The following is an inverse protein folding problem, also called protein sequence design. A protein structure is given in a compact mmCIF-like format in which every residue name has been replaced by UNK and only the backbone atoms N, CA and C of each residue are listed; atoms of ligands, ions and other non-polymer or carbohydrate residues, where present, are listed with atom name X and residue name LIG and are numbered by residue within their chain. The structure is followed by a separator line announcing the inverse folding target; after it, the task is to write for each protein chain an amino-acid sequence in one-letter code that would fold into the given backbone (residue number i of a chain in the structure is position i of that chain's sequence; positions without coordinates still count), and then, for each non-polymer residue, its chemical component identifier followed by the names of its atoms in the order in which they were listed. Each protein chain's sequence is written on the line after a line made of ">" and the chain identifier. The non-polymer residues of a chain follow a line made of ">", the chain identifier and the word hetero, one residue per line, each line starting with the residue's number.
data_IF_684100089192
#
_entry.id   IF_684100089192
#
_cell.length_a   1.000
_cell.length_b   1.000
_cell.length_c   1.000
_cell.angle_alpha   90.00
_cell.angle_beta   90.00
_cell.angle_gamma   90.00
#
_symmetry.space_group_name_H-M   'P 1'
#
loop_
_entity.id
_entity.type
_entity.pdbx_description
1 polymer ?
#
# COMPACT_ATOMS: atom_id res chain seq x y z
N UNK A 1 -38.37 -8.93 -10.51
CA UNK A 1 -37.56 -8.07 -9.90
C UNK A 1 -36.25 -9.41 -9.76
N UNK A 2 -35.11 -8.95 -9.69
CA UNK A 2 -34.10 -9.65 -10.00
C UNK A 2 -33.68 -10.18 -7.88
N UNK A 3 -33.34 -11.05 -8.23
CA UNK A 3 -33.23 -11.98 -6.77
C UNK A 3 -32.06 -11.45 -5.88
N UNK A 4 -32.09 -10.55 -4.70
CA UNK A 4 -31.23 -10.39 -3.93
C UNK A 4 -30.04 -11.10 -3.54
N UNK A 5 -28.39 -10.95 -3.88
CA UNK A 5 -27.51 -11.44 -3.06
C UNK A 5 -26.86 -10.53 -2.35
N UNK A 6 -26.51 -11.27 -0.84
CA UNK A 6 -25.95 -10.94 0.30
C UNK A 6 -24.56 -11.89 0.40
N UNK A 7 -23.35 -11.33 0.57
CA UNK A 7 -22.30 -12.55 0.47
C UNK A 7 -21.45 -11.81 1.80
N UNK A 8 -20.52 -12.85 2.38
CA UNK A 8 -19.42 -12.91 3.30
C UNK A 8 -18.47 -12.80 3.27
N UNK A 9 -17.30 -12.46 3.66
CA UNK A 9 -15.90 -12.94 3.75
C UNK A 9 -15.55 -14.38 4.33
N UNK A 10 -15.63 -15.07 3.88
CA UNK A 10 -15.54 -16.77 4.35
C UNK A 10 -13.70 -17.05 4.05
N UNK A 11 -13.42 -16.53 3.65
CA UNK A 11 -11.90 -16.48 3.27
C UNK A 11 -10.78 -15.64 2.67
N UNK A 12 -9.50 -15.44 2.62
CA UNK A 12 -8.80 -14.52 1.73
C UNK A 12 -8.07 -14.89 0.52
N UNK A 13 -7.88 -14.44 -0.11
CA UNK A 13 -6.41 -15.05 -1.30
C UNK A 13 -5.62 -13.56 -0.98
N UNK A 14 -4.36 -14.60 -0.49
CA UNK A 14 -3.10 -13.06 -0.59
C UNK A 14 -2.51 -13.05 -1.90
N UNK A 15 -2.06 -12.05 -2.17
CA UNK A 15 -1.77 -11.12 -3.27
C UNK A 15 -0.23 -10.73 -3.16
N UNK A 16 0.84 -11.00 -3.78
CA UNK A 16 1.82 -10.52 -3.74
C UNK A 16 2.17 -9.56 -3.99
N UNK A 17 3.54 -8.84 -3.39
CA UNK A 17 3.10 -7.21 -3.88
C UNK A 17 3.40 -6.67 -5.47
N UNK A 18 2.42 -5.77 -5.74
CA UNK A 18 1.87 -5.80 -6.92
C UNK A 18 1.88 -4.28 -6.57
N UNK A 19 2.23 -3.47 -8.09
CA UNK A 19 2.83 -1.85 -8.00
C UNK A 19 1.30 -1.41 -8.41
N UNK A 20 1.05 -0.07 -7.72
CA UNK A 20 0.21 0.56 -8.06
C UNK A 20 -0.30 1.75 -9.32
N UNK A 21 -1.79 1.74 -9.66
CA UNK A 21 -1.65 2.36 -11.05
C UNK A 21 -1.49 4.22 -10.46
N UNK A 22 -1.20 4.85 -10.87
CA UNK A 22 -0.74 6.10 -10.46
C UNK A 22 -2.63 6.41 -11.27
N UNK A 23 -3.58 7.19 -10.42
CA UNK A 23 -4.68 7.79 -10.55
C UNK A 23 -4.50 9.05 -10.60
N UNK A 24 -3.20 10.15 -10.88
CA UNK A 24 -2.89 11.32 -11.55
C UNK A 24 -1.73 12.09 -10.20
N UNK A 25 -1.30 12.77 -10.47
CA UNK A 25 -0.56 13.83 -9.64
C UNK A 25 0.25 13.39 -8.63
N UNK A 26 0.96 11.93 -8.54
CA UNK A 26 1.34 11.19 -7.78
C UNK A 26 1.14 11.06 -6.64
N UNK A 27 0.06 11.05 -6.21
CA UNK A 27 -0.62 11.48 -5.19
C UNK A 27 -1.59 10.56 -4.63
N UNK A 28 -2.38 9.97 -5.38
CA UNK A 28 -3.28 8.78 -5.11
C UNK A 28 -3.14 7.63 -6.73
N UNK A 29 -2.84 6.81 -5.95
CA UNK A 29 -2.89 5.15 -6.63
C UNK A 29 -3.89 4.14 -6.42
N UNK A 30 -3.85 3.38 -7.07
CA UNK A 30 -4.72 2.35 -7.03
C UNK A 30 -4.38 0.73 -7.30
N UNK A 31 -4.77 0.02 -6.62
CA UNK A 31 -4.68 -1.59 -6.47
C UNK A 31 -5.53 -2.27 -7.62
N UNK A 32 -4.77 -3.46 -7.96
CA UNK A 32 -5.65 -4.18 -9.53
C UNK A 32 -6.44 -5.01 -8.95
N UNK A 33 -6.38 -5.58 -7.45
CA UNK A 33 -7.67 -5.51 -6.58
C UNK A 33 -8.30 -4.97 -5.68
N UNK A 34 -9.74 -5.16 -5.25
CA UNK A 34 -10.38 -4.89 -4.12
C UNK A 34 -11.82 -5.79 -3.70
N UNK A 35 -12.44 -5.37 -3.14
CA UNK A 35 -11.90 -4.97 -1.88
C UNK A 35 -10.83 -5.52 -1.37
N UNK A 36 -9.86 -4.69 -0.77
CA UNK A 36 -8.69 -5.54 0.34
C UNK A 36 -9.28 -5.90 1.92
N UNK A 37 -8.40 -7.03 2.05
CA UNK A 37 -9.30 -7.43 3.00
C UNK A 37 -8.24 -7.27 4.30
N UNK A 38 -8.91 -6.90 5.41
CA UNK A 38 -8.06 -6.43 6.84
C UNK A 38 -8.32 -7.48 7.65
N UNK A 39 -8.45 -8.61 7.20
CA UNK A 39 -8.09 -9.61 8.33
C UNK A 39 -7.40 -10.11 8.99
N UNK A 40 -7.12 -10.50 10.46
CA UNK A 40 -6.10 -10.89 11.04
C UNK A 40 -5.15 -11.57 10.21
N UNK A 41 -3.71 -11.44 9.91
CA UNK A 41 -2.67 -11.91 8.99
C UNK A 41 -2.45 -11.72 7.57
N UNK A 42 -3.60 -10.38 7.40
CA UNK A 42 -3.64 -10.14 5.76
C UNK A 42 -4.18 -8.88 5.73
N UNK A 43 -3.25 -8.12 6.56
CA UNK A 43 -3.17 -6.70 6.49
C UNK A 43 -2.53 -6.08 5.73
N UNK A 44 -3.48 -5.26 5.13
CA UNK A 44 -2.60 -4.70 3.88
C UNK A 44 -1.30 -4.01 3.99
N UNK A 45 -0.10 -3.99 3.14
CA UNK A 45 0.97 -3.23 3.50
C UNK A 45 1.50 -2.44 2.45
N UNK A 46 1.59 -1.18 2.84
CA UNK A 46 1.86 -0.30 1.62
C UNK A 46 3.63 -0.04 1.97
N UNK A 47 3.91 -0.07 0.64
CA UNK A 47 5.34 -0.03 0.94
C UNK A 47 6.13 0.76 -0.55
N UNK A 48 7.00 1.80 -0.68
CA UNK A 48 7.69 2.31 -1.32
C UNK A 48 8.38 1.12 -1.69
N UNK A 49 9.15 0.52 -2.83
CA UNK A 49 10.44 -0.37 -2.79
C UNK A 49 11.70 0.24 -1.92
N UNK A 50 12.29 -0.53 -1.51
CA UNK A 50 13.67 -0.33 -0.82
C UNK A 50 14.26 -1.06 -0.12
N UNK A 51 15.20 -1.07 0.27
CA UNK A 51 16.21 -1.54 1.28
C UNK A 51 15.46 -2.39 2.26
N UNK A 52 15.08 -3.66 2.90
CA UNK A 52 15.13 -4.08 3.93
C UNK A 52 16.04 -4.49 5.35
N UNK A 53 16.99 -4.84 4.51
CA UNK A 53 18.36 -5.51 5.25
C UNK A 53 19.48 -5.57 4.51
N UNK A 54 20.48 -5.17 5.19
CA UNK A 54 21.84 -5.37 4.94
C UNK A 54 21.81 -4.08 3.75
N UNK A 55 23.04 -4.21 2.78
CA UNK A 55 22.90 -3.37 1.64
C UNK A 55 24.49 -1.99 2.23
N UNK A 56 25.29 -2.62 3.29
CA UNK A 56 26.22 -1.75 3.89
C UNK A 56 26.96 -1.64 2.60
N UNK A 57 27.14 -0.61 2.71
CA UNK A 57 28.84 0.25 1.50
C UNK A 57 30.04 0.38 1.70
N UNK A 58 31.01 -0.12 1.81
CA UNK A 58 32.15 0.08 2.52
C UNK A 58 33.52 0.35 1.12
N UNK A 59 34.43 0.98 1.28
CA UNK A 59 35.58 1.14 0.30
C UNK A 59 36.17 -0.31 0.61
N UNK A 60 36.42 -0.20 -0.80
CA UNK A 60 37.19 -1.24 -1.61
C UNK A 60 38.99 -0.76 -1.49
N UNK A 61 40.03 -1.95 -2.13
CA UNK A 61 41.18 -1.41 -2.13
C UNK A 61 41.78 -1.52 -3.22
N UNK A 62 40.99 -1.50 -4.37
CA UNK A 62 40.39 -1.16 -5.48
C UNK A 62 40.23 0.18 -6.06
N UNK A 63 40.75 1.51 -6.94
CA UNK A 63 40.50 2.35 -7.50
C UNK A 63 39.01 2.29 -7.60
N UNK A 64 38.12 3.28 -7.53
CA UNK A 64 37.22 3.81 -7.91
C UNK A 64 36.22 2.75 -7.75
N UNK A 65 36.02 1.51 -6.77
CA UNK A 65 35.84 0.34 -6.14
C UNK A 65 34.89 0.65 -4.62
N UNK A 66 33.84 0.00 -4.60
CA UNK A 66 33.30 -0.14 -3.63
C UNK A 66 32.52 -1.79 -3.02
N UNK A 67 32.57 -1.97 -2.13
CA UNK A 67 31.99 -3.28 -1.76
C UNK A 67 30.02 -2.90 -1.12
N UNK A 68 29.62 -3.74 -1.15
CA UNK A 68 27.95 -3.95 -0.84
C UNK A 68 27.93 -5.50 -0.43
N UNK A 69 27.32 -5.61 0.70
CA UNK A 69 27.11 -6.19 1.84
C UNK A 69 25.76 -6.41 0.81
N UNK A 70 25.67 -8.29 1.58
CA UNK A 70 24.86 -8.99 1.01
C UNK A 70 23.34 -7.78 1.55
N UNK A 71 22.24 -8.49 0.46
CA UNK A 71 20.61 -7.36 1.25
C UNK A 71 19.84 -7.96 0.71
N UNK A 72 18.88 -7.85 1.69
CA UNK A 72 17.54 -7.89 1.10
C UNK A 72 16.28 -6.71 0.97
N UNK A 73 15.92 -6.50 -0.03
CA UNK A 73 14.86 -5.55 -0.86
C UNK A 73 13.72 -6.17 -1.03
N UNK A 74 12.86 -4.87 -0.76
CA UNK A 74 11.44 -5.28 -1.63
C UNK A 74 11.33 -4.54 -2.91
N UNK A 75 10.90 -5.58 -3.62
CA UNK A 75 10.12 -5.05 -5.03
C UNK A 75 9.32 -6.00 -5.56
N UNK A 76 8.58 -5.34 -6.08
CA UNK A 76 7.16 -5.60 -6.82
C UNK A 76 8.06 -5.91 -7.79
N UNK A 77 6.54 -7.38 -8.54
CA UNK A 77 6.82 -8.22 -10.04
C UNK A 77 8.61 -8.39 -10.25
N UNK A 78 9.44 -8.25 -9.47
CA UNK A 78 10.55 -8.66 -9.73
C UNK A 78 10.25 -9.97 -10.88
N UNK A 79 11.07 -10.41 -11.60
CA UNK A 79 11.50 -11.48 -12.46
C UNK A 79 12.29 -12.09 -11.02
N UNK A 80 12.84 -13.29 -10.47
CA UNK A 80 12.35 -13.99 -9.60
C UNK A 80 12.67 -14.15 -7.92
N UNK A 81 11.84 -12.92 -7.54
CA UNK A 81 11.61 -12.26 -6.33
C UNK A 81 10.46 -13.63 -5.90
N UNK A 82 10.97 -14.28 -5.14
CA UNK A 82 9.80 -14.59 -4.01
C UNK A 82 8.45 -14.06 -3.96
N UNK A 83 7.44 -15.49 -3.91
CA UNK A 83 5.84 -14.74 -3.64
C UNK A 83 5.69 -13.94 -2.64
N UNK A 84 6.72 -13.30 -1.96
CA UNK A 84 6.39 -12.14 -1.25
C UNK A 84 7.17 -11.13 -1.57
N UNK A 85 7.55 -10.85 -2.40
CA UNK A 85 8.39 -10.00 -3.53
C UNK A 85 9.93 -9.38 -2.33
N UNK A 86 10.25 -10.13 -2.01
CA UNK A 86 11.63 -10.07 -1.48
C UNK A 86 12.74 -10.07 -2.32
N UNK A 87 13.37 -9.86 -2.78
CA UNK A 87 14.69 -9.86 -3.66
C UNK A 87 15.93 -9.72 -2.63
N UNK A 88 16.96 -11.42 -2.75
CA UNK A 88 17.90 -11.60 -1.96
C UNK A 88 19.30 -11.01 -3.03
N UNK A 89 20.21 -10.15 -2.04
CA UNK A 89 21.20 -9.60 -3.16
C UNK A 89 22.32 -10.13 -2.57
N UNK A 90 23.62 -10.92 -3.26
CA UNK A 90 24.61 -11.53 -2.53
C UNK A 90 25.57 -9.89 -2.66
N UNK A 91 26.46 -10.30 -1.58
CA UNK A 91 27.58 -9.18 -1.43
C UNK A 91 28.11 -9.28 -2.37
N UNK A 92 29.07 -8.02 -2.84
CA UNK A 92 29.57 -7.70 -4.33
C UNK A 92 30.53 -6.34 -4.24
N UNK A 93 30.74 -6.20 -5.34
CA UNK A 93 31.38 -5.04 -5.66
C UNK A 93 30.80 -4.24 -6.97
N UNK A 94 30.62 -2.64 -6.79
CA UNK A 94 30.81 -1.83 -8.01
C UNK A 94 31.82 -1.05 -8.39
N UNK A 95 31.97 -0.84 -9.36
CA UNK A 95 32.70 0.47 -10.05
C UNK A 95 32.26 1.48 -10.68
N UNK A 96 32.70 2.85 -9.48
CA UNK A 96 31.93 3.80 -10.25
C UNK A 96 32.76 4.93 -11.05
N UNK A 97 32.55 5.78 -11.59
CA UNK A 97 33.27 6.95 -12.66
C UNK A 97 33.05 8.21 -11.79
N UNK A 98 34.55 8.47 -12.48
CA UNK A 98 34.89 10.17 -11.52
C UNK A 98 34.23 11.20 -12.96
N UNK A 99 34.36 12.48 -12.52
CA UNK A 99 33.93 13.32 -13.41
C UNK A 99 35.19 13.76 -14.19
N UNK A 100 35.10 14.80 -14.76
CA UNK A 100 35.30 15.29 -16.45
C UNK A 100 36.68 16.33 -15.76
N UNK A 101 37.58 16.83 -16.58
CA UNK A 101 39.10 17.95 -16.25
C UNK A 101 38.40 18.93 -15.64
N UNK A 102 37.03 20.07 -15.80
CA UNK A 102 37.03 21.06 -14.67
C UNK A 102 35.51 20.71 -14.22
N UNK A 103 34.96 19.62 -14.54
CA UNK A 103 34.10 19.26 -13.08
C UNK A 103 34.07 17.91 -12.54
N UNK A 104 34.67 18.56 -11.34
CA UNK A 104 35.20 16.96 -10.47
C UNK A 104 34.27 16.65 -9.44
N UNK A 105 33.46 16.90 -9.20
CA UNK A 105 31.70 16.63 -8.44
C UNK A 105 31.26 15.62 -9.04
N UNK A 106 31.39 14.55 -8.87
CA UNK A 106 29.97 13.56 -9.05
C UNK A 106 29.22 12.85 -8.13
N UNK A 107 27.76 12.64 -7.76
CA UNK A 107 27.16 11.70 -7.08
C UNK A 107 26.94 10.31 -8.17
N UNK A 108 27.28 9.56 -7.62
CA UNK A 108 27.02 7.62 -8.43
C UNK A 108 26.15 7.23 -7.54
N UNK A 109 24.89 7.06 -8.07
CA UNK A 109 23.82 5.85 -7.09
C UNK A 109 24.06 4.49 -7.37
N UNK A 110 24.49 3.73 -6.02
CA UNK A 110 24.22 2.34 -6.28
C UNK A 110 23.19 1.97 -6.40
N UNK A 111 23.12 0.61 -7.14
CA UNK A 111 21.17 0.61 -7.07
C UNK A 111 21.58 -1.01 -7.38
N UNK A 112 20.20 -1.62 -7.15
CA UNK A 112 19.88 -2.54 -7.33
C UNK A 112 18.50 -3.23 -8.06
N UNK A 113 18.56 -3.80 -9.16
CA UNK A 113 18.04 -4.29 -10.29
C UNK A 113 16.70 -5.87 -9.53
N UNK A 114 15.83 -5.58 -10.05
CA UNK A 114 14.49 -6.69 -9.97
C UNK A 114 15.04 -8.30 -9.98
N UNK A 115 16.11 -8.60 -10.82
CA UNK A 115 17.25 -9.50 -10.37
C UNK A 115 18.51 -9.80 -9.30
N UNK A 116 18.49 -8.84 -8.66
CA UNK A 116 19.45 -8.43 -7.51
C UNK A 116 20.83 -8.11 -8.21
N UNK A 117 20.79 -7.34 -9.32
CA UNK A 117 22.17 -6.98 -10.31
C UNK A 117 22.66 -5.46 -9.66
N UNK A 118 23.56 -5.56 -9.49
CA UNK A 118 24.24 -4.15 -8.56
C UNK A 118 24.86 -3.20 -9.66
N UNK A 119 24.73 -2.16 -9.45
CA UNK A 119 24.85 -1.22 -10.35
C UNK A 119 25.27 0.18 -10.34
N UNK A 120 26.43 0.66 -10.52
CA UNK A 120 26.16 2.60 -10.50
C UNK A 120 25.75 2.93 -11.36
N UNK A 121 25.21 4.06 -11.20
CA UNK A 121 24.27 5.14 -11.87
C UNK A 121 25.05 6.44 -11.62
N UNK A 122 26.07 6.46 -13.17
CA UNK A 122 26.40 8.18 -12.68
C UNK A 122 25.39 9.23 -12.54
N UNK A 123 25.52 10.56 -11.66
CA UNK A 123 25.06 11.96 -12.00
C UNK A 123 25.80 12.80 -12.87
N UNK A 124 25.28 13.20 -13.68
CA UNK A 124 25.78 14.42 -14.16
C UNK A 124 26.88 15.29 -13.83
N UNK A 125 28.08 15.72 -14.09
CA UNK A 125 29.39 16.02 -13.21
C UNK A 125 29.16 17.98 -13.12
N UNK A 126 30.06 18.61 -12.11
CA UNK A 126 29.95 19.40 -11.49
C UNK A 126 30.87 20.17 -10.88
N UNK A 127 30.52 21.23 -10.83
CA UNK A 127 32.07 21.76 -9.85
C UNK A 127 31.46 21.92 -8.48
N UNK A 128 30.20 21.36 -8.03
CA UNK A 128 30.11 21.57 -6.87
C UNK A 128 28.63 20.45 -6.82
N UNK A 129 28.42 20.14 -5.71
CA UNK A 129 27.06 19.13 -5.47
C UNK A 129 25.91 19.93 -5.24
N UNK A 130 24.90 19.26 -5.91
CA UNK A 130 24.08 19.98 -5.61
C UNK A 130 22.77 18.52 -5.00
N UNK A 131 21.66 18.71 -3.93
CA UNK A 131 21.31 17.83 -3.46
C UNK A 131 19.97 17.45 -4.60
N UNK A 132 19.42 18.11 -5.46
CA UNK A 132 17.94 17.85 -6.21
C UNK A 132 18.51 16.89 -7.30
N UNK A 133 17.77 15.88 -7.27
CA UNK A 133 18.29 14.65 -8.23
C UNK A 133 17.68 14.83 -9.33
N UNK A 134 18.68 14.33 -10.28
CA UNK A 134 18.47 15.01 -11.79
C UNK A 134 18.87 16.47 -12.17
N UNK A 135 19.54 17.23 -11.51
CA UNK A 135 20.43 17.96 -11.48
C UNK A 135 21.53 18.18 -11.62
N UNK A 136 22.20 18.95 -12.52
CA UNK A 136 23.67 18.81 -12.90
C UNK A 136 24.51 18.83 -11.41
N UNK A 137 25.30 17.84 -11.38
CA UNK A 137 26.23 17.97 -9.89
C UNK A 137 25.15 17.05 -8.73
N UNK A 138 24.15 16.97 -9.16
CA UNK A 138 23.00 15.64 -8.11
C UNK A 138 22.98 14.78 -8.38
N UNK A 139 22.05 14.07 -7.51
CA UNK A 139 21.95 12.84 -7.67
C UNK A 139 21.24 12.43 -8.95
N UNK A 140 21.60 11.29 -9.68
CA UNK A 140 20.80 10.47 -11.11
C UNK A 140 19.44 9.87 -10.57
N UNK A 141 18.72 10.35 -11.27
CA UNK A 141 17.25 9.14 -11.98
C UNK A 141 17.91 7.77 -11.91
N UNK A 142 16.91 7.42 -10.80
CA UNK A 142 17.53 5.40 -10.75
C UNK A 142 16.34 5.14 -11.90
N UNK A 143 17.10 4.01 -12.56
CA UNK A 143 16.24 2.75 -13.51
C UNK A 143 14.87 3.19 -13.15
N UNK A 144 14.08 2.77 -14.13
CA UNK A 144 13.01 2.25 -13.40
C UNK A 144 13.02 0.56 -12.99
N UNK A 145 12.14 0.02 -11.92
CA UNK A 145 12.24 -1.32 -11.54
C UNK A 145 13.89 -1.59 -10.87
N UNK A 146 14.63 -0.39 -10.47
CA UNK A 146 15.83 -0.86 -9.74
C UNK A 146 15.32 -0.02 -8.43
N UNK A 147 16.68 -0.45 -7.23
CA UNK A 147 16.32 0.09 -6.09
C UNK A 147 17.35 1.39 -5.90
N UNK A 148 17.81 2.16 -5.35
CA UNK A 148 18.62 2.83 -4.62
C UNK A 148 19.29 2.30 -3.21
N UNK A 149 20.48 2.11 -2.63
CA UNK A 149 21.04 1.02 -1.64
C UNK A 149 22.04 2.31 -0.87
N UNK A 150 22.46 3.34 -2.23
CA UNK A 150 23.63 4.42 -1.43
C UNK A 150 24.06 4.92 -2.25
N UNK A 151 24.84 6.27 -2.36
CA UNK A 151 25.74 7.36 -2.97
C UNK A 151 26.86 7.26 -3.01
N UNK A 152 28.03 7.28 -3.57
CA UNK A 152 29.12 7.68 -3.45
C UNK A 152 29.03 8.97 -4.24
N UNK A 153 29.95 9.77 -4.01
CA UNK A 153 30.36 11.16 -3.91
C UNK A 153 31.69 11.81 -4.06
N UNK A 154 32.32 11.88 -5.02
CA UNK A 154 34.04 12.12 -5.40
C UNK A 154 33.82 13.44 -6.08
N UNK A 155 35.17 13.96 -5.73
CA UNK A 155 35.23 15.29 -6.44
C UNK A 155 36.66 15.60 -6.49
N UNK A 156 36.98 14.52 -7.28
CA UNK A 156 38.62 14.21 -8.13
C UNK A 156 38.62 13.57 -9.36
N UNK A 157 39.33 13.53 -9.95
CA UNK A 157 38.73 12.92 -11.59
C UNK A 157 39.48 11.87 -11.64
N UNK A 158 41.20 12.17 -10.17
CA UNK A 158 41.93 11.44 -10.37
C UNK A 158 41.24 9.78 -9.60
N UNK A 159 42.04 8.57 -10.25
CA UNK A 159 41.11 7.83 -9.80
C UNK A 159 42.00 7.72 -8.47
N UNK A 160 41.09 6.47 -7.51
CA UNK A 160 42.06 6.53 -5.79
C UNK A 160 40.75 5.72 -5.51
N UNK A 161 41.53 5.28 -4.42
CA UNK A 161 40.21 4.54 -3.06
C UNK A 161 39.52 5.31 -2.55
N UNK A 162 38.18 4.87 -3.61
CA UNK A 162 37.00 5.25 -1.82
C UNK A 162 36.72 5.74 -0.78
N UNK A 163 36.73 6.35 -0.43
CA UNK A 163 37.20 7.08 1.31
C UNK A 163 35.39 6.66 2.42
N UNK A 164 35.52 6.35 3.13
CA UNK A 164 34.30 6.03 4.22
C UNK A 164 33.31 7.41 4.14
N UNK A 165 34.29 8.57 3.79
CA UNK A 165 33.84 9.78 4.31
C UNK A 165 32.85 10.23 2.25
N UNK A 166 33.31 9.55 1.16
CA UNK A 166 32.66 9.81 0.38
C UNK A 166 31.60 8.87 0.31
N UNK A 167 31.47 7.85 0.89
CA UNK A 167 30.19 7.11 1.17
C UNK A 167 29.04 7.58 1.98
N UNK A 168 28.00 7.89 1.32
CA UNK A 168 26.71 8.48 1.89
C UNK A 168 25.56 7.07 1.62
N UNK A 169 25.21 6.89 2.63
CA UNK A 169 24.23 5.84 3.17
C UNK A 169 22.93 6.82 2.65
N UNK A 170 22.75 6.35 1.11
CA UNK A 170 21.59 6.79 1.40
C UNK A 170 20.47 5.95 1.61
N UNK A 171 20.46 7.09 2.81
CA UNK A 171 18.58 7.20 3.49
C UNK A 171 17.67 6.56 2.57
N UNK A 172 17.71 6.29 1.05
CA UNK A 172 16.86 5.56 0.12
C UNK A 172 16.34 4.24 0.65
N UNK A 173 17.31 3.81 1.78
CA UNK A 173 17.01 2.81 2.91
C UNK A 173 16.00 3.57 4.14
N UNK A 174 16.60 4.67 4.79
CA UNK A 174 16.31 5.17 5.94
C UNK A 174 15.21 6.27 5.86
N UNK A 175 15.74 6.84 5.02
CA UNK A 175 14.82 8.18 4.86
C UNK A 175 13.50 7.87 3.43
N UNK A 176 13.25 7.32 2.82
CA UNK A 176 12.28 7.19 2.01
C UNK A 176 11.35 6.52 2.25
N UNK A 177 10.97 6.12 3.85
CA UNK A 177 10.07 5.75 4.74
C UNK A 177 9.71 7.30 5.35
N UNK A 178 11.05 8.44 5.78
CA UNK A 178 10.92 9.41 6.47
C UNK A 178 10.38 10.60 5.31
N UNK A 179 10.56 10.42 3.74
CA UNK A 179 10.35 10.99 2.48
C UNK A 179 9.14 10.64 2.64
N UNK A 180 8.45 9.70 2.48
CA UNK A 180 7.25 9.75 2.30
C UNK A 180 6.07 10.18 3.23
N UNK A 181 5.29 11.05 2.55
CA UNK A 181 3.80 11.74 3.33
C UNK A 181 2.73 10.65 3.83
N UNK A 182 2.76 10.87 4.86
CA UNK A 182 1.39 9.95 5.40
C UNK A 182 0.37 9.63 3.84
N UNK A 183 -0.34 8.11 4.30
CA UNK A 183 -1.85 8.27 3.52
C UNK A 183 -2.60 7.80 4.69
N UNK A 184 -3.75 7.39 3.76
CA UNK A 184 -4.98 6.94 3.57
C UNK A 184 -5.11 6.08 2.79
N UNK A 185 -6.12 4.80 3.16
CA UNK A 185 -5.84 3.42 1.89
C UNK A 185 -8.01 3.47 3.00
N UNK A 186 -8.23 3.57 1.15
CA UNK A 186 -9.73 3.11 0.88
C UNK A 186 -9.77 1.42 0.39
N UNK A 187 -10.03 1.27 1.38
CA UNK A 187 -10.21 -0.55 1.49
C UNK A 187 -10.62 -0.84 0.06
N UNK A 188 -12.35 -0.72 0.26
CA UNK A 188 -13.69 -1.22 -0.57
C UNK A 188 -12.77 -0.75 -2.18
N UNK A 189 -12.17 0.44 -2.61
CA UNK A 189 -11.98 0.46 -3.84
C UNK A 189 -10.47 0.00 -3.77
N UNK A 190 -9.62 0.08 -2.84
CA UNK A 190 -8.24 -0.73 -3.42
C UNK A 190 -7.38 0.76 -3.94
N UNK A 191 -7.64 1.79 -2.90
CA UNK A 191 -6.98 3.43 -3.27
C UNK A 191 -6.49 3.84 -2.26
N UNK A 192 -4.87 3.90 -2.52
CA UNK A 192 -4.28 4.76 -1.29
C UNK A 192 -3.69 6.40 -1.71
N UNK A 193 -3.97 7.15 -0.86
CA UNK A 193 -3.89 8.38 -1.30
C UNK A 193 -3.10 9.00 -0.40
N UNK A 194 -2.27 9.52 -0.86
CA UNK A 194 -1.19 10.53 -0.41
C UNK A 194 -1.52 12.27 0.26
N UNK A 195 -0.76 12.43 1.44
CA UNK A 195 -1.71 13.70 2.13
C UNK A 195 0.02 14.79 1.28
N UNK A 196 0.61 14.29 0.32
CA UNK A 196 1.17 14.90 -0.69
C UNK A 196 2.10 14.29 -1.73
N UNK A 197 2.21 14.56 -2.73
CA UNK A 197 2.80 14.07 -3.94
C UNK A 197 4.08 13.67 -3.47
N UNK A 198 4.06 12.38 -4.42
CA UNK A 198 5.37 11.55 -4.01
C UNK A 198 6.35 12.33 -4.94
N UNK A 199 7.74 12.07 -4.24
CA UNK A 199 9.23 13.01 -4.94
C UNK A 199 9.28 11.63 -6.06
N UNK A 200 10.02 12.90 -7.46
CA UNK A 200 10.69 12.34 -8.60
C UNK A 200 11.62 11.47 -8.42
N UNK A 201 11.74 10.40 -8.63
CA UNK A 201 13.32 9.47 -7.95
C UNK A 201 13.82 8.67 -9.34
N UNK A 202 13.08 7.99 -10.07
CA UNK A 202 13.20 7.53 -11.45
C UNK A 202 13.63 7.94 -12.88
N UNK A 203 13.76 7.30 -13.79
CA UNK A 203 14.27 7.70 -15.16
C UNK A 203 13.10 8.04 -15.47
N UNK A 204 13.29 9.54 -16.47
CA UNK A 204 12.22 10.01 -17.26
C UNK A 204 11.53 10.72 -16.02
N UNK A 205 11.56 11.11 -15.48
CA UNK A 205 10.90 12.22 -14.28
C UNK A 205 9.44 11.83 -13.64
N UNK A 206 9.67 10.00 -13.41
CA UNK A 206 8.98 9.34 -12.40
C UNK A 206 8.36 9.45 -11.51
N UNK A 207 7.47 9.52 -10.74
CA UNK A 207 7.42 9.47 -9.25
C UNK A 207 7.31 8.11 -8.95
N UNK A 208 8.12 8.29 -7.31
CA UNK A 208 8.69 7.04 -6.78
C UNK A 208 7.68 5.95 -6.61
N UNK A 209 7.88 4.69 -7.65
CA UNK A 209 6.45 3.83 -7.52
C UNK A 209 6.09 2.93 -6.05
N UNK A 210 5.05 3.02 -5.89
CA UNK A 210 4.36 2.54 -4.75
C UNK A 210 3.35 0.95 -4.83
N UNK A 211 3.87 0.21 -4.17
CA UNK A 211 3.19 -1.05 -3.79
C UNK A 211 2.54 -1.42 -2.83
N UNK A 212 1.76 -2.62 -3.48
CA UNK A 212 0.91 -2.88 -2.10
C UNK A 212 0.79 -4.48 -1.92
N UNK A 213 1.42 -5.19 -0.85
CA UNK A 213 0.62 -6.45 -0.62
C UNK A 213 -0.22 -6.86 0.16
N UNK A 214 -1.34 -7.24 -0.07
CA UNK A 214 -2.99 -7.48 0.57
C UNK A 214 -3.36 -8.80 0.43
N UNK A 215 -4.62 -8.68 0.67
CA UNK A 215 -5.37 -10.17 0.32
C UNK A 215 -6.76 -9.45 -0.26
N UNK A 216 -7.22 -10.23 -1.30
CA UNK A 216 -8.80 -10.18 -1.43
C UNK A 216 -9.85 -10.92 -0.91
N UNK A 217 -10.73 -10.52 -0.53
CA UNK A 217 -11.40 -11.63 0.34
C UNK A 217 -12.26 -12.96 -0.34
N UNK A 218 -12.55 -13.56 -0.20
CA UNK A 218 -13.11 -14.84 -0.78
C UNK A 218 -14.49 -14.63 -0.27
N UNK A 219 -15.51 -14.18 -1.15
CA UNK A 219 -16.89 -14.32 -0.97
C UNK A 219 -17.95 -15.92 -0.86
N UNK A 220 -18.60 -16.07 0.36
CA UNK A 220 -19.75 -16.86 0.21
C UNK A 220 -20.72 -16.71 0.48
N UNK A 221 -21.90 -16.93 -0.35
CA UNK A 221 -23.36 -16.40 -0.03
C UNK A 221 -24.04 -17.05 1.21
N UNK A 222 -24.73 -15.87 1.85
CA UNK A 222 -25.33 -15.93 3.34
C UNK A 222 -26.98 -16.57 2.85
N UNK A 223 -27.12 -17.99 2.99
CA UNK A 223 -28.35 -18.45 2.16
C UNK A 223 -29.79 -17.58 2.96
N UNK A 224 -30.43 -17.52 1.99
CA UNK A 224 -32.12 -17.01 2.67
C UNK A 224 -31.62 -15.88 3.52
N UNK A 225 -31.02 -15.11 3.10
CA UNK A 225 -30.55 -13.58 3.43
C UNK A 225 -31.74 -12.50 3.66
N UNK A 226 -32.26 -11.97 4.34
CA UNK A 226 -32.87 -10.86 4.15
C UNK A 226 -33.34 -9.30 4.76
N UNK A 227 -33.90 -8.61 4.47
CA UNK A 227 -33.63 -7.52 5.22
C UNK A 227 -32.27 -6.66 5.58
N UNK A 228 -31.38 -6.59 4.03
CA UNK A 228 -29.97 -6.17 4.64
C UNK A 228 -30.59 -4.18 4.49
N UNK A 229 -29.88 -3.66 5.34
CA UNK A 229 -29.50 -2.45 5.79
C UNK A 229 -28.05 -2.07 5.87
N UNK A 230 -27.83 -1.14 4.65
CA UNK A 230 -26.05 -0.50 4.95
C UNK A 230 -25.94 0.70 5.70
N UNK A 231 -24.82 0.25 6.12
CA UNK A 231 -24.02 1.53 7.29
C UNK A 231 -24.19 2.91 6.34
N UNK A 232 -24.93 4.20 6.95
CA UNK A 232 -24.99 4.90 6.45
C UNK A 232 -24.00 6.51 7.27
N UNK A 233 -23.96 7.50 7.26
CA UNK A 233 -24.44 8.56 8.08
C UNK A 233 -25.13 9.43 8.02
N UNK A 234 -25.01 9.99 9.14
CA UNK A 234 -26.10 11.36 9.57
C UNK A 234 -25.73 11.97 9.85
N UNK A 235 -25.78 13.19 9.64
CA UNK A 235 -25.99 14.74 10.47
C UNK A 235 -26.82 14.72 11.13
N UNK A 236 -26.46 15.34 12.23
CA UNK A 236 -27.64 16.06 12.98
C UNK A 236 -26.73 17.45 13.40
N UNK A 237 -27.50 18.59 13.38
CA UNK A 237 -27.52 19.63 13.60
C UNK A 237 -28.03 20.12 14.95
N UNK A 238 -27.56 20.46 16.14
CA UNK A 238 -28.20 20.97 17.43
C UNK A 238 -27.58 22.87 17.26
N UNK A 239 -28.91 23.95 17.44
CA UNK A 239 -28.59 25.04 17.71
C UNK A 239 -28.94 25.31 18.95
N UNK A 240 -27.89 26.19 19.63
CA UNK A 240 -28.43 26.92 20.55
C UNK A 240 -28.30 28.20 20.97
N UNK A 241 -28.94 28.66 21.32
CA UNK A 241 -29.69 29.77 21.27
C UNK A 241 -28.15 30.86 22.68
N UNK A 242 -27.87 31.70 22.00
CA UNK A 242 -26.94 32.66 22.61
C UNK A 242 -27.55 34.13 22.98
N UNK A 243 -26.87 34.77 23.58
CA UNK A 243 -27.10 36.57 23.73
C UNK A 243 -26.57 36.91 22.55
N UNK A 244 -25.29 36.67 21.56
CA UNK A 244 -24.94 36.95 20.61
C UNK A 244 -25.70 36.14 19.37
N UNK A 245 -26.54 35.37 19.40
CA UNK A 245 -26.87 35.06 18.37
C UNK A 245 -27.19 33.25 18.31
N UNK A 246 -27.82 32.67 17.39
CA UNK A 246 -27.81 31.08 17.40
C UNK A 246 -26.43 30.45 16.64
N UNK A 247 -25.89 29.56 17.65
CA UNK A 247 -24.67 28.84 17.48
C UNK A 247 -25.32 27.60 17.10
N UNK A 248 -24.55 27.03 16.01
CA UNK A 248 -24.86 25.52 15.32
C UNK A 248 -23.81 24.72 15.55
N UNK A 249 -24.04 23.56 15.96
CA UNK A 249 -23.13 23.15 16.26
C UNK A 249 -23.73 21.34 14.92
N UNK A 250 -22.49 21.05 14.42
CA UNK A 250 -22.77 19.88 13.90
C UNK A 250 -22.37 18.44 14.38
N UNK A 251 -22.87 17.26 14.02
CA UNK A 251 -22.23 16.00 14.67
C UNK A 251 -22.33 15.01 13.55
N UNK A 252 -21.47 14.25 13.06
CA UNK A 252 -21.60 12.79 11.92
C UNK A 252 -22.03 11.49 13.01
N UNK A 253 -22.96 10.78 12.70
CA UNK A 253 -22.94 9.60 13.11
C UNK A 253 -22.83 8.53 12.40
N UNK A 254 -22.40 7.33 12.88
CA UNK A 254 -22.10 6.25 11.22
C UNK A 254 -23.35 5.18 12.47
N UNK A 255 -24.47 4.77 11.12
CA UNK A 255 -25.12 3.77 11.98
C UNK A 255 -24.55 2.33 11.34
N UNK A 256 -25.08 1.27 12.11
CA UNK A 256 -24.67 0.11 11.86
C UNK A 256 -25.58 -0.30 10.41
N UNK A 257 -24.63 -1.60 9.72
CA UNK A 257 -25.24 -2.28 8.95
C UNK A 257 -26.19 -3.25 9.23
N UNK A 258 -27.08 -4.14 9.03
CA UNK A 258 -27.77 -5.52 9.43
C UNK A 258 -27.90 -6.02 8.18
N UNK A 259 -28.65 -7.09 8.36
CA UNK A 259 -29.53 -8.31 7.83
C UNK A 259 -30.10 -9.56 8.86
N UNK A 260 -31.42 -10.28 8.18
CA UNK A 260 -31.81 -11.25 8.74
C UNK A 260 -31.99 -12.19 8.05
N UNK A 261 -31.27 -13.53 8.64
CA UNK A 261 -31.64 -14.99 7.56
C UNK A 261 -31.95 -16.05 8.49
N UNK A 262 -33.00 -16.54 7.82
CA UNK A 262 -33.15 -18.11 7.82
C UNK A 262 -32.14 -19.20 8.57
N UNK A 263 -31.88 -19.08 9.18
CA UNK A 263 -30.53 -20.96 9.53
C UNK A 263 -31.33 -22.10 9.82
N UNK A 264 -31.26 -23.18 9.25
CA UNK A 264 -31.21 -24.46 9.52
C UNK A 264 -30.95 -24.82 10.25
N UNK A 265 -29.13 -24.80 10.43
CA UNK A 265 -28.40 -25.47 11.64
C UNK A 265 -28.21 -24.80 12.62
N UNK A 266 -28.90 -23.02 12.85
CA UNK A 266 -28.23 -22.33 13.81
C UNK A 266 -26.85 -21.93 13.57
N UNK A 267 -25.89 -22.37 14.74
CA UNK A 267 -24.30 -21.93 14.88
C UNK A 267 -23.39 -22.88 13.76
N UNK A 268 -23.67 -23.77 13.00
CA UNK A 268 -22.92 -24.62 12.06
C UNK A 268 -22.80 -23.61 10.73
N UNK A 269 -23.66 -23.12 10.88
CA UNK A 269 -24.13 -22.00 9.46
C UNK A 269 -22.54 -21.20 8.90
N UNK A 270 -21.86 -21.44 7.81
CA UNK A 270 -20.77 -20.96 7.81
C UNK A 270 -20.46 -19.68 8.41
N UNK A 271 -21.06 -18.61 7.84
CA UNK A 271 -21.49 -16.80 8.31
C UNK A 271 -21.51 -17.02 9.83
N UNK A 272 -22.41 -17.98 10.47
CA UNK A 272 -22.25 -17.81 12.29
C UNK A 272 -20.52 -18.34 12.87
N UNK A 273 -20.52 -18.63 12.31
CA UNK A 273 -19.41 -19.38 12.67
C UNK A 273 -17.90 -18.42 12.74
N UNK A 274 -18.49 -16.72 12.23
CA UNK A 274 -17.43 -15.97 12.01
C UNK A 274 -17.88 -14.92 13.05
N UNK A 275 -19.12 -14.77 13.78
CA UNK A 275 -18.90 -14.03 14.75
C UNK A 275 -18.12 -13.64 15.90
N UNK A 276 -18.10 -12.20 16.11
CA UNK A 276 -17.32 -11.92 16.46
C UNK A 276 -15.33 -11.36 16.19
N UNK A 277 -16.23 -11.67 14.39
CA UNK A 277 -14.60 -11.51 13.68
C UNK A 277 -14.90 -10.24 12.69
N UNK A 278 -13.99 -9.54 12.40
CA UNK A 278 -13.97 -8.04 11.19
C UNK A 278 -13.63 -8.51 9.80
N UNK A 279 -14.74 -8.40 9.32
CA UNK A 279 -15.17 -8.89 7.90
C UNK A 279 -15.90 -8.31 6.95
N UNK A 280 -15.76 -8.31 5.15
CA UNK A 280 -16.36 -7.52 4.73
C UNK A 280 -17.72 -8.33 3.91
N UNK A 281 -18.18 -7.58 4.28
CA UNK A 281 -20.06 -7.97 3.25
C UNK A 281 -20.27 -7.57 2.24
N UNK A 282 -20.72 -7.78 1.08
CA UNK A 282 -21.40 -8.00 -0.19
C UNK A 282 -22.65 -7.67 -0.34
N UNK A 283 -23.34 -7.03 -0.60
CA UNK A 283 -24.57 -6.66 -1.21
C UNK A 283 -24.91 -6.82 -2.64
N UNK A 284 -25.60 -7.40 -3.24
CA UNK A 284 -26.18 -7.45 -4.94
C UNK A 284 -27.64 -6.85 -4.88
N UNK A 285 -28.46 -5.98 -4.85
CA UNK A 285 -29.67 -5.36 -5.03
C UNK A 285 -29.99 -6.74 -6.85
N UNK A 286 -29.75 -7.20 -7.56
CA UNK A 286 -29.54 -8.04 -8.46
C UNK A 286 -28.42 -9.27 -8.38
N UNK A 287 -28.57 -10.29 -8.16
CA UNK A 287 -27.75 -11.52 -8.32
C UNK A 287 -27.16 -11.45 -9.17
N UNK A 288 -27.68 -11.58 -10.77
CA UNK A 288 -27.50 -11.87 -11.69
C UNK A 288 -26.56 -10.98 -12.54
N UNK A 289 -26.67 -9.67 -11.64
CA UNK A 289 -25.56 -8.81 -12.25
C UNK A 289 -24.21 -8.28 -11.61
N UNK A 290 -22.95 -8.26 -11.94
CA UNK A 290 -22.10 -7.94 -11.43
C UNK A 290 -22.15 -6.60 -10.52
N UNK A 291 -22.80 -5.46 -11.09
CA UNK A 291 -22.76 -4.02 -10.61
C UNK A 291 -24.22 -3.55 -10.68
N UNK A 292 -24.88 -2.45 -10.02
CA UNK A 292 -23.99 -1.86 -8.77
C UNK A 292 -23.58 -3.18 -7.84
N UNK A 293 -23.27 -2.77 -7.01
CA UNK A 293 -22.93 -4.25 -5.39
C UNK A 293 -22.56 -2.61 -4.73
N UNK A 294 -22.79 -3.24 -3.39
CA UNK A 294 -22.15 -2.67 -1.75
C UNK A 294 -21.21 -3.57 -1.25
N UNK A 295 -20.83 -2.97 -0.09
CA UNK A 295 -19.37 -2.94 0.65
C UNK A 295 -19.60 -2.36 1.51
N UNK A 296 -19.28 -3.38 2.65
CA UNK A 296 -19.56 -3.26 4.33
C UNK A 296 -18.25 -3.41 4.42
N UNK A 297 -17.64 -3.38 5.30
CA UNK A 297 -16.64 -3.88 6.64
C UNK A 297 -16.84 -3.66 7.96
N UNK A 298 -16.71 -4.62 8.87
CA UNK A 298 -17.10 -3.90 10.11
C UNK A 298 -17.19 -5.57 11.24
N UNK A 299 -17.41 -5.29 12.67
CA UNK A 299 -17.21 -5.98 13.69
C UNK A 299 -18.88 -7.10 13.44
N UNK A 300 -18.55 -8.76 13.19
CA UNK A 300 -19.96 -9.21 12.80
C UNK A 300 -20.10 -9.63 14.12
N UNK A 301 -21.95 -9.14 14.23
CA UNK A 301 -22.22 -9.97 15.52
C UNK A 301 -23.85 -10.51 14.81
N UNK A 302 -24.02 -11.45 15.47
CA UNK A 302 -25.23 -12.73 15.31
C UNK A 302 -26.08 -13.07 16.34
N UNK A 303 -27.43 -12.80 16.62
CA UNK A 303 -28.16 -13.46 17.89
C UNK A 303 -28.86 -14.18 17.23
N UNK A 304 -29.27 -15.46 17.47
CA UNK A 304 -30.12 -16.66 16.51
C UNK A 304 -31.39 -16.84 17.76
N UNK A 305 -32.72 -16.52 16.87
CA UNK A 305 -33.53 -16.36 17.21
C UNK A 305 -34.63 -18.07 17.49
N UNK A 306 -34.87 -18.58 18.15
CA UNK A 306 -36.07 -19.75 18.03
C UNK A 306 -37.39 -19.10 18.16
N UNK A 307 -38.19 -18.53 17.10
CA UNK A 307 -39.82 -18.46 17.00
C UNK A 307 -40.24 -19.90 17.81
N UNK A 308 -41.79 -19.68 18.02
CA UNK A 308 -42.23 -21.03 17.95
C UNK A 308 -42.97 -21.48 16.69
N UNK A 309 -42.79 -21.22 15.56
CA UNK A 309 -43.11 -21.63 14.62
C UNK A 309 -42.15 -22.41 13.62
N UNK A 310 -40.84 -22.70 14.69
CA UNK A 310 -40.19 -23.78 13.97
C UNK A 310 -38.80 -23.40 12.90
N UNK A 311 -38.94 -21.86 12.32
CA UNK A 311 -37.86 -21.60 11.73
C UNK A 311 -36.94 -20.80 12.91
N UNK A 312 -35.27 -21.14 12.87
CA UNK A 312 -34.70 -20.22 13.21
C UNK A 312 -33.73 -19.07 12.63
N UNK A 313 -33.82 -17.98 13.16
CA UNK A 313 -33.82 -16.48 12.52
C UNK A 313 -32.82 -16.01 13.20
N UNK A 314 -31.32 -15.78 12.31
CA UNK A 314 -29.94 -15.11 13.04
C UNK A 314 -30.74 -13.34 12.31
N UNK A 315 -30.74 -12.82 13.51
CA UNK A 315 -30.38 -11.10 13.40
C UNK A 315 -28.94 -10.88 13.50
N UNK A 316 -28.65 -10.26 13.00
CA UNK A 316 -26.85 -9.82 12.31
C UNK A 316 -27.36 -8.63 12.41
N UNK A 317 -25.76 -7.89 12.72
CA UNK A 317 -25.41 -6.51 13.10
C UNK A 317 -23.56 -6.65 12.82
N UNK A 318 -23.55 -5.35 11.71
CA UNK A 318 -22.46 -5.31 11.18
C UNK A 318 -22.03 -3.95 12.31
N UNK A 319 -21.07 -4.12 12.90
CA UNK A 319 -20.55 -2.52 13.68
C UNK A 319 -19.59 -2.16 12.84
N UNK A 320 -20.19 -1.21 11.88
CA UNK A 320 -19.14 -0.48 10.23
C UNK A 320 -18.08 0.66 10.87
N UNK A 321 -17.23 0.48 10.43
CA UNK A 321 -15.61 1.23 10.37
C UNK A 321 -16.15 2.56 9.97
N UNK A 322 -16.78 2.50 8.50
CA UNK A 322 -17.30 3.63 7.47
C UNK A 322 -18.29 3.33 7.17
N UNK A 323 -18.96 4.37 6.21
CA UNK A 323 -20.38 4.07 5.69
C UNK A 323 -19.84 2.86 4.75
N UNK A 324 -21.17 2.20 4.48
CA UNK A 324 -21.34 1.17 3.01
C UNK A 324 -20.57 1.82 1.80
N UNK A 325 -19.71 1.26 1.38
CA UNK A 325 -19.30 2.26 -0.47
C UNK A 325 -20.15 1.43 -1.01
N UNK A 326 -20.39 2.43 -2.34
CA UNK A 326 -21.29 1.71 -3.67
C UNK A 326 -20.37 1.83 -4.29
N UNK A 327 -20.39 0.47 -5.15
CA UNK A 327 -19.63 0.15 -6.80
C UNK A 327 -20.67 0.33 -7.57
N UNK A 328 -20.56 0.98 -8.23
CA UNK A 328 -21.67 1.46 -9.44
C UNK A 328 -21.15 0.85 -10.75
N UNK A 329 -19.87 1.01 -11.46
CA UNK A 329 -19.18 0.84 -12.92
C UNK A 329 -17.67 0.42 -12.41
#
# INVERSE_FOLDING_TARGET
>A
MGKQLLRYEAGQTAAPFQALSDLGAATAFQATFSPVSDATGSQAVIAPYGLQTGGVITPHATNDTVNIAAASLLMAGASGASASGVVSVSAGTVTISRGVSTDTHRITSITVNASGALTAVPGVDHTTFVETRGATGGPPFIPVGSVEIGQVRVMSITAAVVTAAEIFAVAGTHTELADNPGFTLDRAKGVVTFFAALPLIHTGSLPKAVYMKGATPIFAKIQNADAWSAATETNSVSSQDTYDGAVGETSTSLTQASFTAIVSDGISEGFMQKVGQKLWFEYRPDEDKLLPKQYTQGKFAAVVSNPASGSKIATATISAEFKTTDVIA
#
